data_IF_000457984374
#
_entry.id   IF_000457984374
#
_cell.length_a   1.000
_cell.length_b   1.000
_cell.length_c   1.000
_cell.angle_alpha   90.00
_cell.angle_beta   90.00
_cell.angle_gamma   90.00
#
_symmetry.space_group_name_H-M   'P 1'
#
loop_
_entity.id
_entity.type
_entity.pdbx_description
1 polymer ?
#
# COMPACT_ATOMS: atom_id res chain seq x y z
N UNK A 1 -14.19 0.07 -14.06
CA UNK A 1 -14.56 -1.35 -13.33
C UNK A 1 -13.31 -2.58 -13.62
N UNK A 2 -13.66 -3.86 -13.23
CA UNK A 2 -13.18 -4.76 -13.61
C UNK A 2 -13.06 -5.18 -14.87
N UNK A 3 -11.41 -5.12 -15.44
CA UNK A 3 -11.22 -5.14 -17.27
C UNK A 3 -11.03 -3.49 -17.58
N UNK A 4 -11.19 -2.46 -16.74
CA UNK A 4 -10.58 -0.99 -17.34
C UNK A 4 -8.87 -1.36 -17.23
N UNK A 5 -8.21 -1.11 -18.16
CA UNK A 5 -6.70 -0.70 -17.86
C UNK A 5 -6.25 0.08 -17.03
N UNK A 6 -5.71 0.44 -15.73
CA UNK A 6 -5.56 1.27 -14.63
C UNK A 6 -6.49 0.80 -13.38
N UNK A 7 -7.63 -0.07 -13.54
CA UNK A 7 -8.38 -0.19 -12.01
C UNK A 7 -7.60 -1.91 -12.02
N UNK A 8 -6.46 -1.94 -11.29
CA UNK A 8 -5.48 -2.94 -10.86
C UNK A 8 -6.05 -2.59 -9.24
N UNK A 9 -6.92 -2.57 -8.95
CA UNK A 9 -7.60 -1.77 -7.51
C UNK A 9 -7.09 -2.57 -6.32
N UNK A 10 -5.76 -2.94 -6.29
CA UNK A 10 -4.81 -3.42 -4.61
C UNK A 10 -5.66 -2.72 -3.65
N UNK A 11 -6.73 -2.01 -3.43
CA UNK A 11 -7.48 -1.82 -2.44
C UNK A 11 -8.83 -2.77 -2.37
N UNK A 12 -9.46 -2.96 -3.72
CA UNK A 12 -10.69 -4.17 -3.88
C UNK A 12 -10.32 -5.44 -2.97
N UNK A 13 -8.57 -5.89 -3.62
CA UNK A 13 -8.31 -7.34 -3.12
C UNK A 13 -7.99 -7.15 -2.05
N UNK A 14 -7.17 -6.11 -1.11
CA UNK A 14 -7.60 -6.20 -0.07
C UNK A 14 -8.46 -6.31 0.86
N UNK A 15 -9.82 -5.22 0.38
CA UNK A 15 -11.04 -5.49 1.05
C UNK A 15 -11.41 -6.63 0.74
N UNK A 16 -11.46 -7.44 -0.31
CA UNK A 16 -11.99 -8.90 -0.42
C UNK A 16 -11.11 -9.92 0.52
N UNK A 17 -10.03 -9.89 1.00
CA UNK A 17 -9.17 -10.89 1.33
C UNK A 17 -9.49 -11.14 2.90
N UNK A 18 -9.62 -12.64 2.98
CA UNK A 18 -10.42 -13.15 4.16
C UNK A 18 -9.34 -12.62 5.41
N UNK A 19 -7.85 -12.55 5.06
CA UNK A 19 -7.37 -11.98 6.33
C UNK A 19 -6.84 -10.59 5.98
N UNK A 20 -6.79 -9.67 7.04
CA UNK A 20 -6.76 -8.27 7.33
C UNK A 20 -5.35 -8.05 7.09
N UNK A 21 -4.70 -7.23 5.92
CA UNK A 21 -3.64 -6.62 5.78
C UNK A 21 -2.70 -8.17 4.59
N UNK A 22 -3.60 -8.69 4.13
CA UNK A 22 -2.98 -9.58 2.58
C UNK A 22 -4.14 -9.02 1.82
N UNK A 23 -3.60 -9.80 0.52
CA UNK A 23 -4.16 -10.01 -1.10
C UNK A 23 -3.99 -11.46 -0.60
N UNK A 24 -5.57 -12.26 -1.21
CA UNK A 24 -5.54 -13.49 -1.77
C UNK A 24 -5.72 -13.70 -2.86
N UNK A 25 -5.07 -14.72 -3.74
CA UNK A 25 -3.80 -15.51 -4.30
C UNK A 25 -5.01 -16.48 -4.65
N UNK A 26 -5.60 -17.22 -5.71
CA UNK A 26 -5.91 -17.94 -5.83
C UNK A 26 -4.96 -18.67 -6.49
N UNK A 27 -4.97 -20.33 -6.36
CA UNK A 27 -4.06 -21.67 -7.19
C UNK A 27 -4.75 -22.74 -6.66
N UNK A 28 -5.68 -23.19 -8.05
CA UNK A 28 -6.48 -24.42 -7.65
C UNK A 28 -7.45 -24.40 -6.84
N UNK A 29 -7.05 -25.30 -5.98
CA UNK A 29 -8.43 -25.80 -4.16
C UNK A 29 -7.85 -24.92 -3.17
N UNK A 30 -6.58 -23.99 -3.48
CA UNK A 30 -6.04 -23.07 -2.45
C UNK A 30 -5.50 -22.02 -2.78
N UNK A 31 -5.44 -21.11 -1.78
CA UNK A 31 -5.13 -19.30 -1.96
C UNK A 31 -3.83 -19.02 -1.34
N UNK A 32 -3.37 -18.31 -1.99
CA UNK A 32 -2.13 -17.74 -0.83
C UNK A 32 -2.09 -16.58 -0.25
N UNK A 33 -1.89 -15.67 0.61
CA UNK A 33 -2.36 -14.94 1.23
C UNK A 33 -0.73 -14.28 1.52
N UNK A 34 -0.80 -13.13 0.58
CA UNK A 34 0.20 -12.31 0.17
C UNK A 34 -0.03 -10.92 1.30
N UNK A 35 0.92 -10.91 2.10
CA UNK A 35 1.18 -9.86 2.90
C UNK A 35 1.39 -8.36 2.23
N UNK A 36 0.80 -7.25 2.64
CA UNK A 36 0.50 -6.49 1.87
C UNK A 36 0.38 -5.13 2.92
N UNK A 37 0.55 -3.68 2.46
CA UNK A 37 0.81 -2.30 2.94
C UNK A 37 0.71 -1.54 2.32
N UNK A 38 -0.32 -0.56 2.28
CA UNK A 38 -0.58 0.73 1.29
C UNK A 38 -0.42 2.08 1.49
N UNK A 39 0.63 2.64 0.87
CA UNK A 39 0.81 3.86 1.73
C UNK A 39 -0.18 4.97 0.50
N UNK A 40 -1.49 5.50 1.09
CA UNK A 40 -2.59 5.93 0.48
C UNK A 40 -1.95 7.22 0.50
N UNK A 41 -1.88 8.04 -1.31
CA UNK A 41 -1.51 9.29 -1.56
C UNK A 41 -3.24 9.27 -2.50
N UNK A 42 -4.00 8.78 -1.97
CA UNK A 42 -4.97 9.93 -2.51
C UNK A 42 -5.19 11.18 -2.04
N UNK A 43 -4.47 11.56 -1.00
CA UNK A 43 -4.41 13.00 -0.57
C UNK A 43 -2.96 13.17 -1.08
N UNK A 44 -2.75 13.66 -1.88
CA UNK A 44 -1.35 14.06 -2.20
C UNK A 44 -0.76 14.30 -0.99
N UNK A 45 0.62 13.42 -1.26
CA UNK A 45 1.70 13.76 -0.12
C UNK A 45 3.42 13.43 -1.55
N UNK A 46 2.95 13.56 -2.36
CA UNK A 46 4.00 13.07 -2.91
C UNK A 46 4.36 14.06 -4.44
N UNK A 47 3.29 15.11 -4.71
CA UNK A 47 3.60 15.78 -5.97
C UNK A 47 4.98 16.81 -5.65
N UNK A 48 5.11 16.71 -4.63
CA UNK A 48 6.36 17.54 -4.73
C UNK A 48 8.09 17.08 -4.95
N UNK A 49 8.03 15.32 -5.05
CA UNK A 49 9.13 14.99 -5.40
C UNK A 49 9.15 15.10 -6.74
N UNK A 50 8.76 15.55 -8.08
CA UNK A 50 8.32 15.83 -9.01
C UNK A 50 9.32 17.53 -9.42
N UNK A 51 9.45 18.06 -8.50
CA UNK A 51 10.58 19.53 -8.42
C UNK A 51 12.10 18.60 -8.60
N UNK A 52 12.76 19.45 -8.17
CA UNK A 52 14.70 19.25 -8.05
C UNK A 52 14.60 18.95 -6.67
N UNK A 53 15.03 17.65 -6.08
CA UNK A 53 15.48 17.20 -5.31
C UNK A 53 16.15 18.27 -4.60
N UNK A 54 16.71 18.94 -4.87
CA UNK A 54 17.30 20.17 -4.17
C UNK A 54 16.81 20.90 -2.99
N UNK A 55 15.28 21.01 -3.89
CA UNK A 55 14.06 22.00 -3.77
C UNK A 55 13.34 21.34 -2.52
N UNK A 56 13.07 20.16 -2.48
CA UNK A 56 11.69 19.46 -1.66
C UNK A 56 12.14 20.14 0.03
N UNK A 57 11.04 20.15 -0.15
CA UNK A 57 11.08 21.16 1.35
C UNK A 57 10.59 20.07 2.57
N UNK A 58 11.66 20.48 3.59
CA UNK A 58 12.38 19.50 4.69
C UNK A 58 11.32 18.66 5.16
N UNK A 59 9.90 19.39 5.69
CA UNK A 59 8.69 19.47 6.32
C UNK A 59 8.08 17.90 6.09
N UNK A 60 7.87 18.15 4.39
CA UNK A 60 7.30 17.42 3.34
C UNK A 60 7.71 15.70 3.11
N UNK A 61 9.28 15.99 3.07
CA UNK A 61 10.30 14.24 3.27
C UNK A 61 9.97 14.03 4.44
N UNK A 62 10.40 14.91 5.66
CA UNK A 62 9.88 14.14 6.69
C UNK A 62 9.06 13.72 7.37
N UNK A 63 7.73 14.15 6.63
CA UNK A 63 6.42 13.30 6.73
C UNK A 63 6.32 12.37 5.91
N UNK A 64 6.79 12.63 4.94
CA UNK A 64 6.72 11.41 3.52
C UNK A 64 7.47 9.70 4.09
N UNK A 65 8.34 10.41 4.89
CA UNK A 65 9.82 9.19 5.43
C UNK A 65 8.28 8.23 6.95
N UNK A 66 7.98 9.36 7.60
CA UNK A 66 7.40 9.07 9.12
C UNK A 66 6.22 8.04 8.78
N UNK A 67 5.43 8.34 7.35
CA UNK A 67 4.47 8.25 6.78
C UNK A 67 4.70 6.51 6.14
N UNK A 68 6.48 6.34 5.44
CA UNK A 68 6.72 5.19 4.76
C UNK A 68 6.56 4.36 6.04
N UNK A 69 7.98 4.73 6.90
CA UNK A 69 7.76 4.01 8.05
C UNK A 69 7.11 2.95 9.07
N UNK A 70 5.78 3.94 9.01
CA UNK A 70 4.84 3.62 9.76
C UNK A 70 3.40 2.65 8.76
N UNK A 71 3.98 2.64 7.30
CA UNK A 71 3.30 2.09 6.39
C UNK A 71 4.34 0.21 6.62
N UNK A 72 5.56 0.65 7.02
CA UNK A 72 6.38 -0.49 6.47
C UNK A 72 6.71 -1.36 7.91
N UNK A 73 6.06 -0.58 9.00
CA UNK A 73 5.79 -1.09 10.37
C UNK A 73 4.39 -2.46 10.29
N UNK A 74 3.51 -2.22 9.59
CA UNK A 74 2.65 -2.95 9.40
C UNK A 74 2.85 -4.54 8.95
N UNK A 75 3.91 -4.23 7.88
CA UNK A 75 3.84 -4.99 6.69
C UNK A 75 5.23 -6.43 7.71
N UNK A 76 5.99 -5.23 8.48
CA UNK A 76 6.76 -6.44 9.41
C UNK A 76 6.27 -6.90 10.39
N UNK A 77 5.14 -6.27 10.88
CA UNK A 77 4.16 -7.41 11.89
C UNK A 77 3.56 -8.54 11.75
N UNK A 78 3.18 -8.30 9.88
CA UNK A 78 2.56 -9.37 9.18
C UNK A 78 0.93 -9.29 9.85
N UNK A 79 0.37 -10.08 8.89
CA UNK A 79 -1.05 -10.17 9.44
C UNK A 79 -1.62 -10.92 10.85
N UNK A 80 -2.61 -9.96 11.34
CA UNK A 80 -2.97 -10.64 12.43
C UNK A 80 -3.39 -12.41 12.25
N UNK A 81 -3.26 -13.25 13.65
CA UNK A 81 -3.48 -15.00 13.77
C UNK A 81 -4.70 -14.46 13.26
N UNK A 82 -5.44 -15.57 12.38
CA UNK A 82 -7.34 -15.93 12.40
C UNK A 82 -7.51 -16.23 13.51
#
# INVERSE_FOLDING_TARGET
MLHDYGMDDLGWLAEISPVPGTIAVPDGDWQALLPMARFDNRIDRTSFLRADPETWPPDLVARLHQDLVAVFATLAAGPAPA
#
